data_IF_917757012981
#
_entry.id   IF_917757012981
#
_cell.length_a   1.000
_cell.length_b   1.000
_cell.length_c   1.000
_cell.angle_alpha   90.00
_cell.angle_beta   90.00
_cell.angle_gamma   90.00
#
_symmetry.space_group_name_H-M   'P 1'
#
loop_
_entity.id
_entity.type
_entity.pdbx_description
1 polymer ?
#
# COMPACT_ATOMS: atom_id res chain seq x y z
N UNK A 1 7.19 19.02 -0.63
CA UNK A 1 6.82 18.99 1.07
C UNK A 1 7.52 20.06 1.47
N UNK A 2 6.93 21.06 2.54
CA UNK A 2 7.32 22.00 3.43
C UNK A 2 7.77 21.11 4.35
N UNK A 3 8.99 21.26 4.87
CA UNK A 3 9.54 21.33 6.06
C UNK A 3 8.96 22.28 7.29
N UNK A 4 8.30 21.30 8.17
CA UNK A 4 7.82 21.81 9.14
C UNK A 4 7.06 21.01 10.23
N UNK A 5 7.37 21.28 11.58
CA UNK A 5 6.78 20.56 12.42
C UNK A 5 5.35 20.76 12.86
N UNK A 6 4.45 21.10 11.95
CA UNK A 6 3.16 21.44 12.43
C UNK A 6 2.35 20.73 13.62
N UNK A 7 1.73 21.14 14.55
CA UNK A 7 1.41 20.58 15.73
C UNK A 7 1.92 18.30 15.52
N UNK A 8 3.38 19.11 15.99
CA UNK A 8 4.15 17.79 16.14
C UNK A 8 4.38 16.72 15.00
N UNK A 9 3.84 17.05 13.70
CA UNK A 9 4.06 16.08 12.68
C UNK A 9 5.69 16.03 12.92
N UNK A 10 6.43 14.70 12.64
CA UNK A 10 7.53 14.66 11.83
C UNK A 10 7.84 14.19 10.46
N UNK A 11 8.54 14.58 9.94
CA UNK A 11 9.33 14.12 8.86
C UNK A 11 9.30 12.42 8.77
N UNK A 12 9.19 11.87 7.67
CA UNK A 12 9.30 10.93 7.36
C UNK A 12 10.76 10.52 7.63
N UNK A 13 11.36 9.25 6.89
CA UNK A 13 12.88 9.10 6.75
C UNK A 13 13.50 9.50 5.75
N UNK A 14 12.75 9.92 4.61
CA UNK A 14 12.99 10.43 3.32
C UNK A 14 12.82 11.66 3.51
N UNK A 15 12.68 12.72 4.43
CA UNK A 15 11.67 14.23 4.25
C UNK A 15 10.27 14.72 3.93
N UNK A 16 9.72 13.18 3.87
CA UNK A 16 8.17 13.52 2.99
C UNK A 16 7.69 13.39 4.36
N UNK A 17 5.71 13.43 4.15
CA UNK A 17 4.66 13.30 4.72
C UNK A 17 3.95 12.41 4.82
N UNK A 18 4.34 11.33 5.84
CA UNK A 18 3.17 10.24 5.82
C UNK A 18 1.58 10.64 6.12
N UNK A 19 0.91 10.18 6.04
CA UNK A 19 -0.37 10.16 6.21
C UNK A 19 -0.89 9.88 7.35
N UNK A 20 -1.23 10.70 8.69
CA UNK A 20 -1.95 9.98 9.89
C UNK A 20 -3.17 10.20 10.28
N UNK A 21 -3.52 9.75 11.11
CA UNK A 21 -4.91 9.43 11.45
C UNK A 21 -5.52 11.11 11.88
N UNK A 22 -6.53 11.83 11.25
CA UNK A 22 -6.81 13.16 11.69
C UNK A 22 -6.22 14.02 11.11
N UNK A 23 -5.23 13.81 10.29
CA UNK A 23 -4.27 15.08 9.22
C UNK A 23 -4.75 14.19 8.11
N UNK A 24 -5.56 14.99 7.39
CA UNK A 24 -5.60 14.03 5.68
C UNK A 24 -5.34 15.23 4.97
N UNK A 25 -4.60 16.81 5.68
CA UNK A 25 -4.35 17.30 4.79
C UNK A 25 -2.85 18.03 5.14
N UNK A 26 -1.69 17.35 4.49
CA UNK A 26 -0.62 17.35 4.90
C UNK A 26 0.53 18.90 4.33
N UNK A 27 0.98 19.36 4.69
CA UNK A 27 1.57 20.57 4.81
C UNK A 27 2.52 19.87 3.07
N UNK A 28 1.70 20.41 2.13
CA UNK A 28 2.08 19.72 1.09
C UNK A 28 1.93 20.90 0.25
N UNK A 29 2.55 21.46 -0.86
CA UNK A 29 2.25 22.57 -1.65
C UNK A 29 2.42 22.19 -3.28
N UNK A 30 1.31 21.74 -3.78
CA UNK A 30 1.15 20.97 -5.30
C UNK A 30 1.80 22.13 -6.33
N UNK A 31 2.62 21.92 -7.04
CA UNK A 31 3.20 23.28 -8.21
C UNK A 31 3.24 22.65 -9.51
N UNK A 32 2.83 23.31 -10.34
CA UNK A 32 2.54 23.22 -11.65
C UNK A 32 4.40 22.69 -12.11
N UNK A 33 4.22 22.04 -13.06
CA UNK A 33 5.76 21.58 -14.23
C UNK A 33 5.14 20.87 -15.09
N UNK A 34 6.45 21.27 -16.27
CA UNK A 34 6.16 20.02 -17.60
C UNK A 34 6.44 18.81 -17.20
N UNK A 35 6.16 18.13 -18.92
CA UNK A 35 5.67 17.01 -18.70
C UNK A 35 7.16 16.28 -18.67
N UNK A 36 7.85 16.66 -18.76
CA UNK A 36 9.70 16.73 -18.61
C UNK A 36 10.28 16.58 -17.43
N UNK A 37 9.61 17.12 -16.18
CA UNK A 37 10.14 17.60 -15.02
C UNK A 37 10.12 15.89 -14.67
N UNK A 38 11.38 15.29 -14.05
CA UNK A 38 11.81 14.63 -13.58
C UNK A 38 12.23 14.43 -12.01
N UNK A 39 12.28 14.07 -10.96
CA UNK A 39 11.62 14.13 -9.56
C UNK A 39 11.99 12.67 -8.85
N UNK A 40 12.63 12.74 -7.36
CA UNK A 40 12.20 11.61 -6.32
C UNK A 40 12.01 12.11 -5.16
N UNK A 41 12.11 11.64 -4.15
CA UNK A 41 11.59 12.41 -2.89
C UNK A 41 13.48 12.79 -2.43
N UNK A 42 13.03 13.44 -1.54
CA UNK A 42 14.40 14.30 -1.11
C UNK A 42 15.14 15.11 -1.92
N UNK A 43 14.45 14.99 -2.93
CA UNK A 43 15.08 16.20 -4.37
C UNK A 43 14.57 17.34 -3.91
N UNK A 44 14.98 18.67 -4.28
CA UNK A 44 15.31 19.89 -3.59
C UNK A 44 15.35 21.04 -4.75
N UNK A 45 14.32 22.15 -4.46
CA UNK A 45 14.78 23.42 -5.09
C UNK A 45 15.77 24.16 -3.83
N UNK A 46 16.82 24.65 -4.60
CA UNK A 46 17.85 25.61 -4.29
C UNK A 46 17.81 27.19 -4.30
N UNK A 47 16.64 27.51 -5.02
CA UNK A 47 15.85 28.68 -5.19
C UNK A 47 14.80 28.81 -5.54
N UNK A 48 14.21 29.90 -4.70
CA UNK A 48 12.71 30.50 -4.12
C UNK A 48 11.94 29.92 -5.58
N UNK A 49 10.56 29.65 -5.40
CA UNK A 49 9.54 29.32 -6.71
C UNK A 49 8.18 30.49 -6.39
N UNK A 50 7.90 31.14 -7.35
CA UNK A 50 7.64 32.58 -7.19
C UNK A 50 6.44 31.95 -8.31
N UNK A 51 5.25 31.92 -8.18
CA UNK A 51 3.73 31.62 -8.90
C UNK A 51 2.49 32.43 -8.25
N UNK A 52 1.18 31.67 -9.58
CA UNK A 52 0.23 32.30 -8.94
C UNK A 52 -0.46 30.86 -8.57
N UNK A 53 -1.58 31.08 -7.31
CA UNK A 53 -2.33 29.93 -6.86
C UNK A 53 -3.40 29.91 -8.14
N UNK A 54 -3.76 28.97 -8.17
CA UNK A 54 -4.74 27.79 -9.37
C UNK A 54 -5.37 27.06 -9.17
N UNK A 55 -6.99 26.77 -9.44
CA UNK A 55 -7.24 25.88 -9.10
C UNK A 55 -7.51 24.97 -10.67
N UNK A 56 -6.93 23.54 -10.81
CA UNK A 56 -7.10 22.75 -11.67
C UNK A 56 -6.87 21.44 -11.53
N UNK A 57 -8.19 20.92 -12.07
CA UNK A 57 -8.12 19.01 -12.03
C UNK A 57 -8.45 19.19 -10.38
N UNK A 58 -9.95 19.61 -10.15
CA UNK A 58 -10.06 19.66 -8.53
C UNK A 58 -8.83 19.81 -6.94
N UNK A 59 -7.85 20.35 -7.72
CA UNK A 59 -7.32 20.83 -7.11
C UNK A 59 -6.05 21.81 -6.74
N UNK A 60 -6.02 22.94 -5.44
CA UNK A 60 -5.59 23.98 -6.08
C UNK A 60 -3.42 23.98 -5.59
N UNK A 61 -3.03 24.54 -6.40
CA UNK A 61 -1.70 24.46 -6.78
C UNK A 61 -1.19 25.77 -7.11
N UNK A 62 0.39 25.85 -7.09
CA UNK A 62 1.05 26.95 -7.48
C UNK A 62 1.20 26.40 -9.06
N UNK A 63 0.89 27.69 -9.94
CA UNK A 63 1.61 27.97 -11.36
C UNK A 63 2.44 28.97 -11.16
N UNK A 64 3.92 28.44 -11.17
CA UNK A 64 5.05 29.20 -11.23
C UNK A 64 5.54 29.73 -12.33
N UNK A 65 6.42 31.30 -12.44
CA UNK A 65 7.00 31.61 -13.13
C UNK A 65 8.06 31.08 -13.78
N UNK A 66 8.47 30.71 -13.27
CA UNK A 66 9.63 29.62 -14.03
C UNK A 66 10.02 28.44 -12.73
N UNK A 67 10.24 27.65 -13.38
CA UNK A 67 10.58 26.12 -12.59
C UNK A 67 12.21 25.98 -12.33
N UNK A 68 12.75 26.39 -11.15
CA UNK A 68 14.09 26.09 -11.10
C UNK A 68 14.48 25.27 -11.12
N UNK A 69 16.07 24.80 -11.48
CA UNK A 69 16.59 23.37 -11.74
C UNK A 69 16.67 22.49 -10.14
N UNK A 70 16.03 21.05 -10.39
CA UNK A 70 16.33 19.94 -9.30
C UNK A 70 17.86 20.15 -9.20
N UNK A 71 17.58 19.71 -7.42
CA UNK A 71 18.75 19.38 -7.22
C UNK A 71 18.73 17.88 -6.38
N UNK A 72 19.53 16.80 -6.92
CA UNK A 72 19.56 15.29 -5.83
C UNK A 72 19.84 15.68 -5.15
N UNK A 73 18.63 15.10 -4.00
CA UNK A 73 18.69 14.86 -2.44
C UNK A 73 19.30 13.47 -2.26
N UNK A 74 20.10 13.03 -3.20
CA UNK A 74 21.08 11.35 -2.81
C UNK A 74 19.73 9.86 -2.53
N UNK A 75 18.39 10.04 -2.36
CA UNK A 75 17.43 9.07 -2.30
C UNK A 75 18.12 7.73 -3.39
N UNK A 76 18.50 6.89 -2.50
CA UNK A 76 18.41 5.29 -3.55
C UNK A 76 17.69 4.01 -2.95
N UNK A 77 17.40 3.77 -4.44
CA UNK A 77 16.23 2.41 -3.94
C UNK A 77 16.94 1.46 -2.56
N UNK A 78 16.23 0.48 -1.60
CA UNK A 78 16.16 0.08 -0.72
C UNK A 78 16.87 -1.45 -1.32
N UNK A 79 17.33 -2.10 -0.20
CA UNK A 79 16.96 -3.51 -0.42
C UNK A 79 17.02 -4.16 0.77
N UNK A 80 15.66 -5.00 0.81
CA UNK A 80 15.66 -5.58 2.17
C UNK A 80 16.38 -6.34 3.19
N UNK A 81 16.05 -6.12 4.32
CA UNK A 81 16.91 -6.32 5.44
C UNK A 81 16.82 -8.02 6.07
N UNK A 82 15.77 -8.49 5.32
CA UNK A 82 14.96 -9.86 5.51
C UNK A 82 15.41 -10.81 4.45
N UNK A 83 16.51 -11.49 4.97
CA UNK A 83 17.23 -12.57 4.05
C UNK A 83 16.30 -14.20 4.28
N UNK A 84 16.64 -14.95 3.05
CA UNK A 84 15.72 -16.38 3.25
C UNK A 84 16.90 -16.79 4.38
N UNK A 85 16.17 -17.62 4.89
CA UNK A 85 16.73 -19.07 6.20
C UNK A 85 15.80 -19.98 5.69
N UNK A 86 16.43 -21.19 5.94
CA UNK A 86 16.20 -22.77 5.53
C UNK A 86 15.38 -22.73 6.46
N UNK A 87 15.01 -21.93 7.69
CA UNK A 87 14.15 -22.74 8.60
C UNK A 87 12.71 -21.35 8.97
N UNK A 88 12.96 -20.65 8.32
CA UNK A 88 12.29 -19.33 8.42
C UNK A 88 11.32 -19.47 6.91
N UNK A 89 10.28 -18.78 7.01
CA UNK A 89 9.00 -18.92 5.90
C UNK A 89 9.26 -17.22 5.28
N UNK A 90 9.09 -17.23 3.92
CA UNK A 90 9.25 -15.40 3.82
C UNK A 90 8.35 -15.60 3.00
N UNK A 91 7.28 -14.39 2.78
CA UNK A 91 6.01 -13.78 2.11
C UNK A 91 6.50 -12.46 1.82
N UNK A 92 5.90 -12.45 0.76
CA UNK A 92 6.18 -10.79 -0.02
C UNK A 92 4.74 -10.52 -0.29
N UNK A 93 4.31 -9.78 -0.66
CA UNK A 93 3.29 -8.90 -1.13
C UNK A 93 3.67 -7.73 -2.03
N UNK A 94 3.44 -7.76 -3.34
CA UNK A 94 3.56 -6.38 -4.60
C UNK A 94 2.13 -6.69 -5.54
N UNK A 95 2.21 -5.47 -5.25
CA UNK A 95 1.26 -4.76 -6.40
C UNK A 95 2.01 -4.10 -7.69
N UNK A 96 1.63 -5.00 -8.93
CA UNK A 96 2.62 -5.29 -9.73
C UNK A 96 2.47 -3.72 -10.99
N UNK A 97 1.26 -3.67 -10.60
CA UNK A 97 0.67 -2.18 -11.03
C UNK A 97 -0.13 -2.69 -13.16
N UNK A 98 -0.80 -3.50 -13.43
CA UNK A 98 -1.54 -3.41 -14.88
C UNK A 98 -0.64 -4.67 -15.07
N UNK A 99 -0.01 -5.75 -14.45
CA UNK A 99 0.88 -6.77 -15.31
C UNK A 99 0.31 -7.59 -16.49
N UNK A 100 0.53 -8.10 -17.20
CA UNK A 100 0.05 -9.44 -18.53
C UNK A 100 0.82 -9.94 -19.20
N UNK A 101 0.73 -10.84 -19.85
CA UNK A 101 1.72 -11.38 -20.61
C UNK A 101 1.10 -10.86 -21.70
N UNK A 102 0.77 -9.70 -22.46
CA UNK A 102 0.48 -9.01 -23.81
C UNK A 102 1.95 -7.90 -24.00
N UNK A 103 2.45 -8.40 -24.90
CA UNK A 103 3.40 -7.14 -25.43
C UNK A 103 3.02 -6.60 -26.72
N UNK A 104 2.21 -5.95 -26.72
CA UNK A 104 1.50 -5.30 -27.94
C UNK A 104 0.29 -4.39 -27.89
N UNK A 105 0.48 -3.43 -27.96
CA UNK A 105 -0.31 -2.08 -28.35
C UNK A 105 -0.05 -1.42 -27.02
N UNK A 106 -1.47 -0.64 -26.95
CA UNK A 106 -1.71 0.79 -25.79
C UNK A 106 -1.72 -0.50 -24.34
N UNK A 107 -1.64 -1.42 -24.59
CA UNK A 107 -2.19 -1.89 -22.92
C UNK A 107 -0.90 -3.33 -22.92
N UNK A 108 -0.07 -3.28 -23.52
CA UNK A 108 1.05 -3.69 -23.41
C UNK A 108 1.91 -3.88 -21.88
N UNK A 109 2.53 -4.67 -21.32
CA UNK A 109 3.51 -4.79 -20.57
C UNK A 109 4.64 -4.86 -21.27
N UNK A 110 5.54 -3.86 -21.16
CA UNK A 110 6.87 -4.01 -21.89
C UNK A 110 7.80 -4.66 -21.46
N UNK A 111 8.45 -5.44 -22.14
CA UNK A 111 9.98 -6.45 -21.23
C UNK A 111 10.70 -5.62 -20.27
N UNK A 112 10.85 -4.05 -20.34
CA UNK A 112 11.45 -3.71 -19.42
C UNK A 112 10.98 -3.50 -18.08
N UNK A 113 9.48 -3.28 -18.34
CA UNK A 113 8.75 -3.78 -16.55
C UNK A 113 9.38 -5.46 -15.90
N UNK A 114 8.69 -5.99 -17.03
CA UNK A 114 8.97 -7.53 -16.50
C UNK A 114 10.32 -7.58 -16.23
N UNK A 115 11.49 -7.08 -16.52
CA UNK A 115 12.56 -7.21 -16.09
C UNK A 115 12.94 -6.39 -14.60
N UNK A 116 12.37 -5.63 -14.59
CA UNK A 116 12.49 -4.91 -13.57
C UNK A 116 11.80 -5.64 -12.12
N UNK A 117 10.56 -5.96 -12.62
CA UNK A 117 9.50 -6.81 -11.63
C UNK A 117 10.25 -7.60 -11.01
N UNK A 118 10.66 -8.39 -11.92
CA UNK A 118 11.75 -9.82 -11.45
C UNK A 118 13.07 -9.30 -10.81
N UNK A 119 14.01 -8.93 -11.40
CA UNK A 119 14.48 -8.11 -10.34
C UNK A 119 14.30 -7.81 -9.13
N UNK A 120 13.40 -7.38 -9.26
CA UNK A 120 13.13 -6.42 -7.63
C UNK A 120 12.46 -7.80 -6.73
N UNK A 121 11.92 -9.07 -7.01
CA UNK A 121 11.81 -10.07 -6.39
C UNK A 121 13.39 -10.54 -6.00
N UNK A 122 14.53 -10.93 -7.02
CA UNK A 122 15.61 -11.53 -6.54
C UNK A 122 16.46 -10.24 -5.79
N UNK A 123 16.53 -9.33 -6.14
CA UNK A 123 17.41 -8.72 -5.72
C UNK A 123 17.52 -7.89 -4.09
N UNK A 124 16.11 -7.01 -4.70
CA UNK A 124 15.90 -6.24 -3.30
C UNK A 124 14.55 -7.05 -2.39
N UNK A 125 14.08 -7.86 -2.51
CA UNK A 125 13.01 -8.39 -1.47
C UNK A 125 13.66 -10.17 -1.51
N UNK A 126 15.04 -10.55 -2.28
CA UNK A 126 15.51 -11.91 -2.08
C UNK A 126 14.52 -12.76 -2.18
N UNK A 127 13.75 -13.34 -3.03
CA UNK A 127 13.09 -14.49 -3.47
C UNK A 127 12.57 -15.12 -2.57
N UNK A 128 11.20 -14.68 -2.17
CA UNK A 128 10.60 -14.76 -0.88
C UNK A 128 9.85 -16.35 -1.30
N UNK A 129 9.61 -16.91 -0.28
CA UNK A 129 8.92 -18.58 -0.66
C UNK A 129 7.79 -18.12 -1.20
N UNK A 130 6.73 -17.10 -0.78
CA UNK A 130 5.78 -16.90 -1.74
C UNK A 130 5.26 -16.25 -1.83
N UNK A 131 4.94 -15.40 -2.76
CA UNK A 131 4.55 -14.08 -3.19
C UNK A 131 3.09 -13.81 -3.68
N UNK A 132 2.28 -13.20 -3.10
CA UNK A 132 0.84 -12.58 -3.24
C UNK A 132 0.97 -11.33 -4.33
N UNK A 133 0.74 -11.58 -5.28
CA UNK A 133 0.45 -10.48 -6.63
C UNK A 133 -0.58 -9.80 -6.86
N UNK A 134 -0.17 -8.78 -7.36
CA UNK A 134 -1.61 -8.00 -7.02
C UNK A 134 -1.48 -6.88 -8.30
N UNK A 135 -2.84 -6.56 -9.02
CA UNK A 135 -2.89 -6.35 -10.33
C UNK A 135 -2.76 -7.38 -11.49
N UNK A 136 -2.82 -8.22 -11.31
CA UNK A 136 -2.46 -9.67 -12.37
C UNK A 136 -3.39 -9.25 -12.91
N UNK A 137 -3.62 -9.09 -14.73
CA UNK A 137 -4.36 -9.01 -15.71
C UNK A 137 -4.36 -10.38 -16.36
N UNK A 138 -5.38 -10.49 -17.30
CA UNK A 138 -5.53 -12.00 -17.91
C UNK A 138 -4.46 -11.78 -19.27
N UNK A 139 -4.17 -12.75 -19.93
CA UNK A 139 -3.61 -13.15 -20.63
C UNK A 139 -3.47 -11.81 -22.36
N UNK A 140 -4.28 -11.10 -22.34
CA UNK A 140 -4.20 -9.87 -23.49
C UNK A 140 -4.46 -8.60 -22.74
N UNK A 141 -3.99 -8.57 -21.10
CA UNK A 141 -4.14 -7.11 -20.63
C UNK A 141 -5.77 -6.58 -20.86
N UNK A 142 -5.68 -5.02 -21.21
CA UNK A 142 -6.82 -4.67 -21.41
C UNK A 142 -7.76 -4.77 -22.32
N UNK A 143 -7.48 -5.80 -23.24
CA UNK A 143 -8.26 -5.94 -24.80
C UNK A 143 -9.79 -7.07 -23.87
N UNK A 144 -10.79 -5.54 -24.35
CA UNK A 144 -12.11 -6.56 -23.90
C UNK A 144 -12.35 -7.20 -24.92
N UNK A 145 -12.19 -8.32 -25.21
CA UNK A 145 -12.64 -9.66 -26.20
C UNK A 145 -13.47 -10.67 -25.05
N UNK A 146 -13.63 -11.24 -23.92
CA UNK A 146 -14.15 -11.99 -23.10
C UNK A 146 -12.79 -12.77 -22.59
N UNK A 147 -11.73 -12.49 -22.84
CA UNK A 147 -10.39 -13.63 -22.12
C UNK A 147 -10.48 -13.23 -20.96
N UNK A 148 -10.40 -14.22 -20.16
CA UNK A 148 -10.34 -13.82 -18.20
C UNK A 148 -8.95 -14.86 -17.73
N UNK A 149 -8.76 -16.10 -19.19
CA UNK A 149 -7.49 -16.53 -18.40
C UNK A 149 -6.32 -16.13 -17.84
N UNK A 150 -5.50 -15.46 -17.02
CA UNK A 150 -4.33 -15.11 -16.70
C UNK A 150 -3.31 -16.03 -16.17
N UNK A 151 -2.95 -17.51 -16.62
CA UNK A 151 -1.98 -18.19 -16.73
C UNK A 151 -1.18 -17.88 -17.13
N UNK A 152 -0.78 -17.20 -18.41
CA UNK A 152 0.22 -16.60 -19.23
C UNK A 152 0.94 -15.55 -18.50
N UNK A 153 0.20 -14.23 -18.01
CA UNK A 153 0.89 -13.08 -17.59
C UNK A 153 1.72 -14.00 -16.21
N UNK A 154 0.88 -14.49 -15.21
CA UNK A 154 1.98 -15.04 -13.90
C UNK A 154 3.59 -16.31 -14.79
N UNK A 155 2.93 -17.26 -15.52
CA UNK A 155 3.86 -17.59 -16.26
C UNK A 155 5.05 -16.56 -16.99
N UNK A 156 4.32 -15.76 -17.25
CA UNK A 156 5.57 -14.93 -18.23
C UNK A 156 6.76 -14.46 -16.92
N UNK A 157 6.00 -13.82 -16.36
CA UNK A 157 7.12 -13.28 -14.68
C UNK A 157 7.48 -14.37 -13.61
N UNK A 158 7.23 -15.16 -13.69
CA UNK A 158 7.82 -17.04 -13.47
C UNK A 158 8.88 -17.19 -13.68
N UNK A 159 8.55 -17.37 -14.94
CA UNK A 159 10.04 -17.84 -16.26
C UNK A 159 11.17 -16.31 -16.01
N UNK A 160 10.40 -14.90 -16.12
CA UNK A 160 11.37 -14.56 -16.25
C UNK A 160 12.64 -14.19 -14.68
N UNK A 161 12.04 -14.43 -13.74
CA UNK A 161 12.42 -14.66 -12.49
C UNK A 161 13.50 -16.03 -12.44
N UNK A 162 13.27 -17.08 -13.15
CA UNK A 162 14.06 -18.21 -13.41
C UNK A 162 15.09 -17.97 -14.29
N UNK A 163 14.83 -16.88 -15.53
CA UNK A 163 15.87 -16.88 -16.17
C UNK A 163 16.99 -16.22 -15.67
N UNK A 164 16.38 -15.01 -15.12
CA UNK A 164 17.64 -14.12 -14.17
C UNK A 164 18.45 -14.97 -12.78
N UNK A 165 17.73 -16.13 -12.38
CA UNK A 165 18.58 -16.82 -11.40
C UNK A 165 17.77 -16.89 -10.07
N UNK A 166 16.48 -16.31 -9.87
CA UNK A 166 15.87 -16.60 -9.11
C UNK A 166 14.89 -18.15 -9.19
N UNK A 167 14.02 -18.62 -8.64
CA UNK A 167 13.57 -19.60 -7.54
C UNK A 167 12.61 -19.95 -9.14
N UNK A 168 12.26 -21.46 -9.07
CA UNK A 168 11.15 -21.81 -10.45
C UNK A 168 10.13 -21.79 -9.56
N UNK A 169 9.50 -20.82 -9.18
CA UNK A 169 7.93 -20.53 -9.32
C UNK A 169 6.98 -21.09 -9.84
N UNK A 170 6.43 -21.93 -9.17
CA UNK A 170 4.60 -22.16 -9.94
C UNK A 170 4.05 -20.76 -9.46
N UNK A 171 3.17 -20.83 -10.34
CA UNK A 171 2.27 -19.76 -10.59
C UNK A 171 0.51 -20.77 -10.04
N UNK A 172 -0.36 -19.78 -9.09
CA UNK A 172 -1.97 -19.64 -9.17
C UNK A 172 -2.60 -18.58 -9.14
N UNK A 173 -4.02 -18.73 -9.63
CA UNK A 173 -5.21 -17.90 -9.37
C UNK A 173 -6.41 -18.83 -9.85
N UNK A 174 -7.24 -18.21 -9.36
CA UNK A 174 -8.60 -18.97 -9.90
C UNK A 174 -8.99 -16.99 -10.98
N UNK A 175 -9.34 -17.67 -12.06
CA UNK A 175 -9.74 -16.60 -12.94
C UNK A 175 -11.13 -15.69 -12.39
N UNK A 176 -11.56 -14.11 -12.51
CA UNK A 176 -12.66 -13.41 -12.75
C UNK A 176 -13.82 -14.37 -13.57
N UNK A 177 -14.90 -14.04 -13.51
CA UNK A 177 -16.03 -13.82 -14.17
C UNK A 177 -16.14 -12.61 -15.08
N UNK A 178 -15.88 -12.49 -16.50
CA UNK A 178 -15.42 -11.33 -17.07
C UNK A 178 -16.45 -10.40 -17.06
N UNK A 179 -15.58 -8.97 -16.59
CA UNK A 179 -15.94 -7.55 -16.30
C UNK A 179 -16.82 -7.93 -15.06
N UNK A 180 -16.55 -8.70 -13.99
CA UNK A 180 -17.29 -9.15 -12.88
C UNK A 180 -16.36 -8.39 -11.32
N UNK A 181 -15.22 -8.42 -11.70
CA UNK A 181 -13.97 -7.89 -10.53
C UNK A 181 -13.57 -6.47 -10.77
N UNK A 182 -14.27 -5.90 -11.82
CA UNK A 182 -14.20 -4.33 -11.64
C UNK A 182 -12.26 -3.94 -12.16
N UNK A 183 -11.96 -3.04 -12.24
CA UNK A 183 -10.80 -2.31 -12.50
C UNK A 183 -10.91 -1.86 -13.55
N UNK A 184 -9.79 -2.36 -14.64
CA UNK A 184 -9.55 -1.76 -16.13
C UNK A 184 -10.34 -2.62 -16.71
N UNK A 185 -11.26 -2.28 -17.58
CA UNK A 185 -12.29 -2.80 -18.43
C UNK A 185 -11.72 -3.98 -19.08
N UNK A 186 -11.91 -4.85 -19.28
CA UNK A 186 -11.26 -6.02 -20.32
C UNK A 186 -10.17 -7.08 -19.70
N UNK A 187 -9.41 -6.06 -18.88
CA UNK A 187 -8.34 -6.62 -18.41
C UNK A 187 -8.11 -7.78 -17.33
N UNK A 188 -9.59 -8.19 -16.56
CA UNK A 188 -10.24 -8.98 -15.60
C UNK A 188 -9.35 -9.11 -14.60
N UNK A 189 -8.76 -7.84 -13.88
CA UNK A 189 -7.87 -7.98 -13.07
C UNK A 189 -7.65 -8.67 -11.69
N UNK A 190 -7.07 -9.38 -11.18
CA UNK A 190 -7.00 -10.41 -9.90
C UNK A 190 -6.06 -10.30 -9.40
N UNK A 191 -5.80 -10.97 -7.94
CA UNK A 191 -4.93 -11.12 -6.84
C UNK A 191 -4.41 -12.89 -6.91
N UNK A 192 -3.05 -12.87 -7.20
CA UNK A 192 -2.52 -14.36 -7.40
C UNK A 192 -1.34 -14.49 -6.83
N UNK A 193 -0.61 -16.10 -6.93
CA UNK A 193 0.41 -16.09 -5.90
C UNK A 193 1.28 -17.05 -6.78
N UNK A 194 2.57 -16.41 -6.58
CA UNK A 194 3.89 -16.98 -6.97
C UNK A 194 4.67 -18.11 -5.62
N UNK A 195 5.13 -18.80 -5.96
CA UNK A 195 5.56 -20.22 -4.65
C UNK A 195 6.60 -20.79 -4.95
N UNK A 196 7.81 -20.60 -4.42
CA UNK A 196 8.68 -21.72 -4.22
C UNK A 196 8.41 -23.35 -4.16
N UNK A 197 8.39 -24.09 -4.95
CA UNK A 197 7.70 -25.31 -4.51
C UNK A 197 9.28 -26.42 -3.90
N UNK A 198 10.03 -26.01 -4.02
CA UNK A 198 10.94 -26.84 -3.57
C UNK A 198 10.72 -25.91 -1.61
N UNK A 199 10.71 -25.10 -1.31
CA UNK A 199 10.61 -24.77 -0.17
C UNK A 199 8.75 -24.54 0.68
N UNK A 200 8.13 -24.18 -0.21
CA UNK A 200 6.58 -24.58 0.15
C UNK A 200 5.73 -25.51 -0.76
N UNK A 201 4.66 -26.09 -0.21
CA UNK A 201 3.79 -26.99 -0.37
C UNK A 201 2.37 -26.44 -0.42
N UNK A 202 1.46 -26.07 -1.87
CA UNK A 202 0.33 -26.02 -1.88
C UNK A 202 -0.73 -26.86 -1.59
N UNK A 203 -1.48 -26.75 -0.72
CA UNK A 203 -2.19 -28.22 0.21
C UNK A 203 -3.41 -28.57 -0.99
N UNK A 204 -3.30 -29.52 -1.12
CA UNK A 204 -4.54 -30.43 -1.75
C UNK A 204 -4.49 -30.24 -3.27
N UNK A 205 -5.31 -30.38 -3.97
CA UNK A 205 -6.08 -31.09 -5.89
C UNK A 205 -6.71 -30.29 -6.57
N UNK A 206 -7.39 -29.53 -5.59
CA UNK A 206 -8.42 -28.97 -5.82
C UNK A 206 -9.00 -27.30 -6.11
N UNK A 207 -8.74 -26.59 -7.07
CA UNK A 207 -8.84 -25.42 -6.49
C UNK A 207 -10.52 -24.72 -6.36
N UNK A 208 -10.88 -23.70 -6.24
CA UNK A 208 -12.09 -23.14 -6.24
C UNK A 208 -12.32 -22.74 -7.78
N UNK A 209 -13.95 -22.69 -7.88
CA UNK A 209 -14.40 -21.95 -9.50
C UNK A 209 -14.77 -20.40 -8.88
N UNK A 210 -14.56 -20.03 -9.58
CA UNK A 210 -14.70 -18.37 -10.09
C UNK A 210 -16.18 -17.51 -9.15
N UNK A 211 -16.70 -18.11 -8.88
CA UNK A 211 -18.28 -17.91 -7.81
C UNK A 211 -18.22 -18.59 -6.77
N UNK A 212 -17.35 -19.71 -6.88
CA UNK A 212 -17.24 -20.48 -5.83
C UNK A 212 -17.02 -20.24 -4.17
N UNK A 213 -17.60 -20.27 -2.97
CA UNK A 213 -17.02 -19.26 -2.01
C UNK A 213 -16.25 -20.21 -0.88
N UNK A 214 -15.09 -19.80 -0.73
CA UNK A 214 -14.06 -20.59 0.15
C UNK A 214 -14.46 -21.07 1.27
N UNK A 215 -14.20 -22.08 2.39
CA UNK A 215 -15.11 -22.82 2.95
C UNK A 215 -13.64 -23.51 3.99
N UNK A 216 -13.95 -23.48 5.22
CA UNK A 216 -13.31 -23.97 5.86
C UNK A 216 -14.28 -25.56 6.20
N UNK A 217 -13.41 -27.04 5.81
CA UNK A 217 -13.86 -27.91 6.54
C UNK A 217 -12.47 -28.39 7.36
N UNK A 218 -13.02 -29.07 8.88
CA UNK A 218 -11.87 -29.53 9.98
C UNK A 218 -11.09 -28.70 9.82
N UNK A 219 -11.24 -27.45 9.63
CA UNK A 219 -9.94 -26.32 10.24
C UNK A 219 -9.31 -26.30 9.11
N UNK A 220 -9.34 -26.77 7.10
CA UNK A 220 -8.47 -26.70 6.26
C UNK A 220 -9.41 -25.98 5.34
N UNK A 221 -8.60 -25.71 4.42
CA UNK A 221 -9.69 -24.63 3.12
C UNK A 221 -10.35 -26.33 2.26
N UNK A 222 -11.37 -26.17 1.86
CA UNK A 222 -12.49 -27.65 1.66
C UNK A 222 -11.83 -27.57 -0.37
N UNK A 223 -11.63 -26.36 -0.74
CA UNK A 223 -10.95 -26.25 -2.02
C UNK A 223 -9.84 -25.35 -1.82
N UNK A 224 -8.54 -25.31 -2.14
CA UNK A 224 -7.13 -24.28 -2.79
C UNK A 224 -6.31 -24.37 -3.82
N UNK A 225 -6.68 -22.63 -4.41
CA UNK A 225 -6.69 -21.87 -3.80
C UNK A 225 -7.96 -21.85 -3.64
N UNK A 226 -8.87 -20.83 -3.08
CA UNK A 226 -10.51 -20.65 -3.30
C UNK A 226 -10.79 -18.86 -2.91
N UNK A 227 -11.83 -18.59 -3.85
CA UNK A 227 -12.15 -17.25 -3.70
C UNK A 227 -12.95 -16.77 -2.24
N UNK A 228 -12.75 -15.84 -1.12
CA UNK A 228 -13.48 -15.44 -0.79
C UNK A 228 -15.27 -15.11 -0.64
N UNK A 229 -16.57 -15.41 -0.60
CA UNK A 229 -17.37 -14.82 -0.95
C UNK A 229 -17.92 -14.30 -1.64
N UNK A 230 -17.39 -14.65 -3.12
CA UNK A 230 -17.06 -13.99 -4.44
C UNK A 230 -18.48 -13.57 -5.00
N UNK A 231 -19.41 -14.13 -4.63
CA UNK A 231 -20.82 -14.06 -5.35
C UNK A 231 -21.13 -12.93 -4.08
N UNK A 232 -20.91 -11.92 -3.18
CA UNK A 232 -21.49 -11.18 -2.25
C UNK A 232 -21.55 -9.94 -3.40
N UNK A 233 -22.69 -9.59 -2.57
CA UNK A 233 -23.00 -7.91 -3.51
C UNK A 233 -21.97 -6.71 -2.96
N UNK A 234 -20.96 -6.87 -1.76
CA UNK A 234 -20.14 -6.45 -1.29
C UNK A 234 -18.99 -6.19 -2.24
N UNK A 235 -18.86 -7.32 -3.07
CA UNK A 235 -17.43 -7.77 -3.79
C UNK A 235 -17.83 -7.24 -5.56
N UNK A 236 -19.31 -6.79 -5.56
CA UNK A 236 -19.53 -6.29 -6.69
C UNK A 236 -18.20 -5.23 -7.29
N UNK A 237 -17.95 -5.54 -8.78
CA UNK A 237 -17.10 -4.96 -9.09
C UNK A 237 -15.61 -4.64 -8.76
N UNK A 238 -15.67 -5.71 -7.33
CA UNK A 238 -14.42 -5.58 -6.72
C UNK A 238 -13.47 -6.82 -6.91
N UNK A 239 -12.11 -6.51 -7.15
CA UNK A 239 -11.34 -7.96 -6.92
C UNK A 239 -12.01 -9.18 -6.09
N UNK A 240 -11.91 -10.35 -5.77
CA UNK A 240 -12.02 -10.50 -4.82
C UNK A 240 -10.69 -11.23 -4.15
N UNK A 241 -10.63 -11.10 -2.52
CA UNK A 241 -10.20 -11.79 -1.78
C UNK A 241 -9.67 -13.05 -2.54
N UNK A 242 -8.20 -13.74 -2.40
CA UNK A 242 -7.92 -14.98 -2.62
C UNK A 242 -7.44 -15.70 -1.55
N UNK A 243 -7.64 -16.64 -0.76
CA UNK A 243 -7.54 -17.68 0.13
C UNK A 243 -6.27 -18.81 -0.23
N UNK A 244 -5.38 -18.82 0.00
CA UNK A 244 -4.83 -20.58 0.15
C UNK A 244 -3.89 -20.78 1.02
N UNK A 245 -3.97 -22.22 1.21
CA UNK A 245 -3.43 -23.03 2.24
C UNK A 245 -2.26 -23.61 1.86
N UNK A 246 -0.54 -23.01 2.47
CA UNK A 246 0.45 -23.49 2.16
C UNK A 246 0.92 -24.61 3.76
N UNK A 247 1.94 -25.26 3.05
CA UNK A 247 2.67 -26.02 3.97
C UNK A 247 4.16 -26.13 4.31
N UNK A 248 4.69 -25.29 4.78
CA UNK A 248 6.30 -25.01 5.18
C UNK A 248 6.68 -26.24 6.52
N UNK A 249 7.41 -27.26 6.11
CA UNK A 249 8.09 -27.84 7.42
C UNK A 249 6.98 -28.32 8.14
N UNK A 250 5.73 -28.84 7.50
CA UNK A 250 5.06 -29.41 8.98
C UNK A 250 4.04 -28.22 9.29
N UNK A 251 4.50 -26.78 9.87
CA UNK A 251 3.68 -25.61 9.66
C UNK A 251 2.77 -25.17 8.31
N UNK A 252 0.92 -25.51 8.75
CA UNK A 252 0.75 -24.60 7.77
C UNK A 252 -0.49 -23.50 7.97
N UNK A 253 -0.30 -23.15 7.40
CA UNK A 253 -0.95 -21.34 7.08
C UNK A 253 -1.43 -20.98 5.91
N UNK A 254 -2.36 -20.33 6.01
CA UNK A 254 -3.69 -19.39 5.40
C UNK A 254 -2.73 -18.28 5.08
N UNK A 255 -2.80 -18.14 3.70
CA UNK A 255 -2.13 -17.00 2.96
C UNK A 255 -3.50 -16.27 2.31
N UNK A 256 -3.96 -15.31 2.58
CA UNK A 256 -5.10 -13.99 1.89
C UNK A 256 -4.29 -13.08 1.20
N UNK A 257 -4.54 -13.25 -0.16
CA UNK A 257 -4.02 -11.99 -1.19
C UNK A 257 -5.18 -10.87 -1.46
N UNK A 258 -5.23 -9.95 -0.86
CA UNK A 258 -6.48 -8.96 -1.26
C UNK A 258 -5.77 -7.73 -1.93
N UNK A 259 -6.83 -6.99 -2.76
CA UNK A 259 -6.96 -6.17 -3.65
C UNK A 259 -8.41 -5.42 -3.24
N UNK A 260 -8.49 -4.49 -2.16
CA UNK A 260 -10.03 -3.95 -1.91
C UNK A 260 -10.22 -2.66 -2.99
N UNK A 261 -11.66 -2.32 -2.52
CA UNK A 261 -12.34 -1.40 -3.29
C UNK A 261 -11.28 -0.24 -3.72
N UNK A 262 -10.69 0.38 -4.59
CA UNK A 262 -10.33 1.27 -4.65
C UNK A 262 -10.47 3.09 -3.96
N UNK A 263 -9.80 4.02 -4.12
CA UNK A 263 -10.89 5.11 -3.61
C UNK A 263 -10.97 5.58 -4.58
N UNK A 264 -10.70 5.54 -5.46
CA UNK A 264 -11.20 6.22 -6.78
C UNK A 264 -12.40 6.35 -6.89
N UNK A 265 -12.82 7.66 -6.56
CA UNK A 265 -14.66 7.93 -6.32
C UNK A 265 -14.91 9.36 -5.30
N UNK A 266 -13.59 9.09 -4.30
CA UNK A 266 -13.51 9.87 -3.42
C UNK A 266 -13.10 11.24 -3.87
N UNK A 267 -13.25 12.56 -2.66
CA UNK A 267 -12.87 13.57 -2.91
C UNK A 267 -11.61 13.54 -3.13
N UNK A 268 -10.82 14.68 -3.86
CA UNK A 268 -9.26 15.26 -3.74
C UNK A 268 -9.29 15.50 -2.67
N UNK A 269 -7.81 15.41 -1.97
CA UNK A 269 -7.60 15.99 -0.96
C UNK A 269 -7.76 17.48 -0.67
N UNK A 270 -6.99 17.69 -1.82
CA UNK A 270 -6.65 19.16 -2.23
C UNK A 270 -8.01 19.69 -3.20
N UNK A 271 -8.53 19.40 -2.91
CA UNK A 271 -10.62 20.06 -3.41
C UNK A 271 -10.87 20.91 -2.83
N UNK A 272 -12.06 21.17 -3.41
CA UNK A 272 -12.77 22.49 -2.66
C UNK A 272 -13.84 22.25 -2.03
N UNK A 273 -14.11 20.76 -1.56
CA UNK A 273 -14.87 20.10 -0.56
C UNK A 273 -14.04 19.64 0.70
N UNK A 274 -13.92 20.63 2.13
CA UNK A 274 -13.37 20.31 3.03
C UNK A 274 -13.84 20.22 3.97
N UNK A 275 -13.86 18.98 5.16
CA UNK A 275 -12.91 18.15 4.86
C UNK A 275 -13.59 17.18 3.47
N UNK A 276 -12.62 16.34 2.74
CA UNK A 276 -12.92 15.50 1.57
C UNK A 276 -13.44 14.86 2.12
N UNK A 277 -14.65 14.08 1.64
CA UNK A 277 -15.43 12.92 1.07
C UNK A 277 -14.52 11.45 0.81
N UNK A 278 -14.84 10.69 1.93
CA UNK A 278 -14.23 8.97 1.19
C UNK A 278 -15.26 8.41 0.70
N UNK A 279 -16.28 8.59 -0.38
CA UNK A 279 -16.86 8.33 -0.92
C UNK A 279 -17.01 6.89 -0.97
N UNK A 280 -15.91 6.04 -1.33
CA UNK A 280 -15.75 4.49 -1.57
C UNK A 280 -15.63 3.77 -0.25
N UNK A 281 -15.17 4.43 0.68
CA UNK A 281 -15.13 3.87 2.66
C UNK A 281 -15.83 2.91 2.85
N UNK A 282 -17.11 3.40 3.26
CA UNK A 282 -18.16 2.36 2.91
C UNK A 282 -17.96 0.55 2.64
N UNK A 283 -17.83 0.97 0.88
CA UNK A 283 -17.90 -0.32 0.10
C UNK A 283 -16.71 -1.00 0.73
N UNK A 284 -15.69 -0.62 1.16
CA UNK A 284 -14.06 -1.20 1.90
C UNK A 284 -14.84 -1.59 3.32
N UNK A 285 -15.43 -1.03 3.92
CA UNK A 285 -15.64 -1.60 5.45
C UNK A 285 -16.62 -2.64 5.47
N UNK A 286 -17.32 -3.17 3.98
CA UNK A 286 -18.31 -4.07 3.93
C UNK A 286 -17.47 -5.48 4.08
N UNK A 287 -16.48 -5.00 2.47
CA UNK A 287 -15.37 -5.93 2.42
C UNK A 287 -14.56 -6.80 3.60
N UNK A 288 -14.03 -5.48 4.11
CA UNK A 288 -13.71 -5.84 5.43
C UNK A 288 -14.19 -6.59 6.61
N UNK A 289 -15.53 -6.78 6.79
CA UNK A 289 -16.23 -7.21 7.80
C UNK A 289 -16.55 -8.77 7.21
N UNK A 290 -16.65 -9.19 5.58
CA UNK A 290 -16.84 -10.69 5.14
C UNK A 290 -15.31 -11.02 5.60
N UNK A 291 -13.84 -10.59 5.42
CA UNK A 291 -12.88 -11.14 5.47
C UNK A 291 -12.57 -11.51 6.88
N UNK A 292 -13.08 -10.48 7.77
CA UNK A 292 -12.74 -10.91 9.75
C UNK A 292 -13.95 -11.65 9.80
N UNK A 293 -15.14 -12.02 9.20
CA UNK A 293 -16.09 -13.24 9.03
C UNK A 293 -15.43 -14.59 8.97
N UNK A 294 -14.89 -14.63 7.98
CA UNK A 294 -13.65 -15.58 6.91
C UNK A 294 -12.96 -16.30 8.06
N UNK A 295 -11.93 -15.34 8.85
CA UNK A 295 -11.16 -15.54 9.56
C UNK A 295 -11.64 -15.92 11.07
N UNK A 296 -12.77 -15.65 11.86
CA UNK A 296 -13.36 -16.22 12.73
C UNK A 296 -13.68 -17.61 12.21
N UNK A 297 -14.75 -18.00 11.31
CA UNK A 297 -14.66 -19.16 11.27
C UNK A 297 -13.65 -20.09 11.06
N UNK A 298 -12.68 -19.98 10.43
CA UNK A 298 -11.44 -20.37 10.40
C UNK A 298 -11.06 -20.93 11.80
N UNK A 299 -10.80 -20.08 12.53
CA UNK A 299 -10.02 -19.87 13.99
C UNK A 299 -11.65 -20.49 14.86
N UNK A 300 -12.77 -20.71 14.84
CA UNK A 300 -13.76 -21.28 15.36
C UNK A 300 -13.53 -23.09 15.26
N UNK A 301 -12.99 -23.20 14.17
CA UNK A 301 -12.90 -24.63 13.61
C UNK A 301 -11.81 -25.00 13.92
N UNK A 302 -11.03 -24.24 13.75
CA UNK A 302 -9.53 -24.40 14.34
C UNK A 302 -8.55 -23.64 14.90
N UNK A 303 -8.43 -23.34 16.66
CA UNK A 303 -7.69 -22.30 17.23
C UNK A 303 -6.35 -21.86 16.49
N UNK A 304 -5.78 -22.90 16.33
CA UNK A 304 -4.28 -23.02 15.93
C UNK A 304 -3.94 -22.47 14.94
N UNK A 305 -5.12 -21.97 14.18
CA UNK A 305 -4.86 -21.72 12.28
C UNK A 305 -4.02 -20.53 12.09
N UNK A 306 -3.22 -20.41 11.39
CA UNK A 306 -2.50 -19.20 11.07
C UNK A 306 -3.08 -18.72 10.07
N UNK A 307 -2.85 -17.30 9.82
CA UNK A 307 -3.57 -16.54 8.90
C UNK A 307 -2.26 -15.41 9.05
N UNK A 308 -2.16 -15.58 7.57
CA UNK A 308 -1.27 -13.97 6.69
C UNK A 308 -1.85 -13.68 5.60
N UNK A 309 -2.52 -11.74 6.13
CA UNK A 309 -3.11 -11.55 5.12
C UNK A 309 -2.11 -10.47 4.48
N UNK A 310 -2.21 -10.52 3.13
CA UNK A 310 -1.41 -9.17 2.60
C UNK A 310 -1.89 -8.52 1.43
N UNK A 311 -1.71 -7.65 1.02
CA UNK A 311 -2.26 -6.83 -0.23
C UNK A 311 -2.67 -5.58 -0.68
N UNK A 312 -2.89 -4.72 -1.07
CA UNK A 312 -3.59 -3.64 -1.51
C UNK A 312 -4.88 -3.40 -0.64
N UNK A 313 -4.73 -2.91 0.22
CA UNK A 313 -6.23 -2.98 1.10
C UNK A 313 -6.43 -1.55 0.45
N UNK A 314 -6.25 -0.94 -0.41
CA UNK A 314 -6.57 0.54 -0.79
C UNK A 314 -7.16 1.47 0.47
N UNK A 315 -6.53 1.23 1.73
CA UNK A 315 -6.93 2.41 2.88
C UNK A 315 -5.78 2.25 4.03
N UNK A 316 -5.56 2.61 4.64
CA UNK A 316 -4.40 2.87 5.52
C UNK A 316 -4.16 2.45 6.66
N UNK A 317 -2.68 1.70 7.21
CA UNK A 317 -2.91 1.05 8.29
C UNK A 317 -3.88 1.60 9.67
N UNK A 318 -4.25 2.30 9.67
CA UNK A 318 -4.79 3.28 10.87
C UNK A 318 -6.44 3.55 10.32
N UNK A 319 -7.23 2.99 9.55
CA UNK A 319 -8.42 3.39 8.77
C UNK A 319 -9.58 2.39 9.82
N UNK A 320 -10.81 2.56 9.54
CA UNK A 320 -11.92 1.79 10.15
C UNK A 320 -12.14 0.32 9.31
N UNK A 321 -11.48 0.33 7.90
CA UNK A 321 -11.42 -0.98 7.36
C UNK A 321 -10.46 -1.81 7.59
N UNK A 322 -9.14 -1.13 7.45
CA UNK A 322 -8.26 -2.86 8.25
C UNK A 322 -8.39 -2.78 9.19
N UNK A 323 -8.96 -1.65 10.39
CA UNK A 323 -9.72 -2.05 12.17
C UNK A 323 -10.38 -3.04 12.24
N UNK A 324 -11.43 -3.35 10.75
CA UNK A 324 -12.46 -4.27 10.84
C UNK A 324 -11.70 -5.02 10.52
N UNK A 325 -10.90 -5.58 9.55
CA UNK A 325 -10.16 -6.88 9.24
C UNK A 325 -9.60 -7.20 10.60
N UNK A 326 -8.38 -6.50 10.93
CA UNK A 326 -7.51 -7.01 12.48
C UNK A 326 -9.02 -7.55 13.18
N UNK A 327 -10.15 -7.10 13.98
CA UNK A 327 -10.12 -6.82 14.44
C UNK A 327 -10.04 -7.61 16.22
N UNK A 328 -9.95 -8.94 16.85
CA UNK A 328 -9.24 -9.12 17.88
C UNK A 328 -8.82 -10.11 17.58
N UNK A 329 -8.55 -10.42 16.08
CA UNK A 329 -7.67 -11.58 15.52
C UNK A 329 -6.73 -11.91 15.02
N UNK A 330 -6.42 -10.98 14.75
CA UNK A 330 -5.30 -10.34 13.78
C UNK A 330 -4.45 -9.01 15.00
N UNK A 331 -3.09 -8.94 13.99
CA UNK A 331 -2.45 -8.08 14.02
C UNK A 331 -2.08 -7.14 12.99
N UNK A 332 -1.99 -6.19 12.94
CA UNK A 332 -1.47 -4.95 11.81
C UNK A 332 0.07 -4.83 12.00
N UNK A 333 0.98 -5.60 10.87
CA UNK A 333 2.41 -5.65 11.23
C UNK A 333 2.58 -4.21 10.51
N UNK A 334 2.06 -3.43 10.05
CA UNK A 334 2.40 -1.98 9.27
C UNK A 334 2.19 -0.72 10.16
N UNK A 335 1.12 -1.26 11.13
CA UNK A 335 1.01 -0.03 12.38
C UNK A 335 1.79 -0.24 13.42
N UNK A 336 2.40 -1.30 13.42
CA UNK A 336 3.40 -1.95 14.66
C UNK A 336 4.87 -1.11 14.34
N UNK A 337 4.87 -1.04 12.31
CA UNK A 337 6.46 -0.95 12.04
C UNK A 337 6.30 0.98 12.87
N UNK A 338 7.73 0.83 12.32
CA UNK A 338 8.46 2.06 12.82
C UNK A 338 7.49 3.42 11.71
N UNK A 339 7.15 4.63 12.85
CA UNK A 339 6.36 5.41 11.97
C UNK A 339 6.53 6.27 10.78
N UNK A 340 8.10 6.34 10.79
CA UNK A 340 8.39 7.22 9.87
C UNK A 340 8.37 6.54 8.67
N UNK A 341 8.93 5.00 8.72
CA UNK A 341 9.00 4.07 7.45
C UNK A 341 7.11 3.58 6.94
N UNK A 342 5.97 3.90 7.47
CA UNK A 342 4.70 2.97 7.01
C UNK A 342 4.24 3.68 6.07
N UNK A 343 4.98 3.71 4.78
CA UNK A 343 4.15 3.61 3.56
C UNK A 343 4.76 2.33 2.85
N UNK A 344 4.25 2.07 1.73
CA UNK A 344 4.02 1.67 0.42
C UNK A 344 3.77 2.45 -1.15
N UNK A 345 3.08 3.12 -0.88
CA UNK A 345 2.28 4.20 -1.97
C UNK A 345 2.56 5.70 -1.77
N UNK A 346 3.05 6.16 -3.02
CA UNK A 346 2.68 7.91 -3.10
C UNK A 346 1.62 8.58 -3.69
N UNK A 347 0.68 9.51 -3.31
CA UNK A 347 -0.07 10.39 -4.02
C UNK A 347 -0.14 11.68 -3.32
N UNK A 348 -0.10 12.12 -4.86
CA UNK A 348 -0.56 13.94 -4.32
C UNK A 348 0.67 14.82 -3.13
N UNK A 349 1.64 14.26 -2.93
CA UNK A 349 2.96 14.58 -1.87
C UNK A 349 2.74 13.90 -0.77
N UNK A 350 2.02 13.03 -0.58
CA UNK A 350 1.92 12.54 1.07
C UNK A 350 1.70 10.57 0.34
N UNK A 351 3.34 10.12 1.17
CA UNK A 351 3.11 9.02 1.43
C UNK A 351 2.21 7.88 2.94
N UNK A 352 1.80 7.16 1.64
CA UNK A 352 0.33 6.00 2.10
C UNK A 352 0.94 4.55 2.25
N UNK A 353 0.20 3.84 3.22
CA UNK A 353 0.19 2.70 3.48
C UNK A 353 -0.67 1.93 3.54
N UNK A 354 -1.08 1.65 1.84
CA UNK A 354 -2.06 1.03 1.13
C UNK A 354 -1.94 -0.72 1.15
N UNK A 355 -0.19 -0.69 0.94
CA UNK A 355 -0.42 -2.65 1.35
C UNK A 355 0.37 -2.47 2.34
N UNK A 356 -0.27 -3.47 2.97
CA UNK A 356 -0.09 -4.00 4.83
C UNK A 356 -0.27 -5.93 4.84
N UNK A 357 0.31 -6.30 6.00
CA UNK A 357 0.39 -7.02 6.21
C UNK A 357 -0.22 -7.51 7.53
N UNK A 358 -1.18 -8.25 7.66
CA UNK A 358 -1.95 -8.91 8.89
C UNK A 358 -1.79 -10.06 9.28
N UNK A 359 -0.94 -10.17 10.40
CA UNK A 359 -0.91 -11.97 10.90
C UNK A 359 -1.84 -12.45 11.92
N UNK A 360 -2.02 -13.53 12.24
CA UNK A 360 -2.77 -14.07 13.54
C UNK A 360 -2.14 -13.90 14.92
N UNK A 361 -2.79 -13.67 15.77
CA UNK A 361 -2.13 -12.84 16.98
C UNK A 361 -1.24 -14.41 17.64
N UNK A 362 -1.37 -15.82 17.39
CA UNK A 362 -0.32 -16.88 17.50
C UNK A 362 0.56 -17.24 17.12
N UNK A 363 1.05 -16.40 15.99
CA UNK A 363 2.66 -15.66 15.55
C UNK A 363 3.19 -14.74 15.62
N UNK A 364 2.74 -13.68 16.43
CA UNK A 364 3.27 -12.37 16.08
C UNK A 364 4.43 -12.42 17.14
N UNK A 365 4.88 -13.01 18.06
CA UNK A 365 6.03 -12.72 18.30
C UNK A 365 7.55 -13.63 17.56
N UNK A 366 6.82 -13.88 16.87
CA UNK A 366 7.54 -15.01 15.22
C UNK A 366 7.98 -14.60 14.38
N UNK A 367 7.64 -13.17 14.19
CA UNK A 367 7.63 -12.15 12.85
C UNK A 367 8.61 -11.04 12.65
N UNK A 368 9.28 -11.07 11.34
CA UNK A 368 10.01 -9.81 11.09
C UNK A 368 9.35 -8.89 10.13
N UNK A 369 8.99 -7.64 9.85
CA UNK A 369 8.50 -7.29 8.98
C UNK A 369 8.94 -5.92 8.62
N UNK A 370 9.01 -5.85 7.14
CA UNK A 370 9.36 -4.52 6.38
C UNK A 370 8.77 -4.36 5.04
N UNK A 371 8.39 -2.87 5.18
CA UNK A 371 7.99 -2.69 3.88
C UNK A 371 9.99 -2.36 2.67
N UNK A 372 9.87 -2.05 1.81
CA UNK A 372 10.87 -2.41 0.72
C UNK A 372 11.00 -1.18 0.04
N UNK A 373 11.12 0.31 0.08
CA UNK A 373 11.27 1.46 -0.87
C UNK A 373 11.50 1.54 -2.20
N UNK A 374 11.22 1.10 -2.82
CA UNK A 374 11.84 1.22 -4.05
C UNK A 374 11.00 1.49 -5.15
N UNK A 375 10.05 1.91 -5.19
CA UNK A 375 9.47 2.51 -6.35
C UNK A 375 8.37 3.87 -5.59
N UNK A 376 7.92 3.42 -4.53
CA UNK A 376 6.34 4.86 -4.09
C UNK A 376 7.51 6.34 -4.21
N UNK A 377 8.72 6.35 -4.05
CA UNK A 377 9.36 7.73 -3.77
C UNK A 377 10.41 8.07 -4.99
N UNK A 378 10.49 7.37 -6.12
CA UNK A 378 10.70 7.40 -7.33
C UNK A 378 10.00 7.43 -8.40
N UNK A 379 10.56 7.93 -9.92
CA UNK A 379 9.94 7.93 -10.99
C UNK A 379 10.53 6.95 -11.90
N UNK A 380 9.76 6.79 -13.34
CA UNK A 380 10.11 5.86 -14.07
C UNK A 380 11.69 6.04 -14.74
N UNK A 381 12.16 6.76 -14.78
CA UNK A 381 13.44 7.19 -14.87
C UNK A 381 14.97 7.06 -13.83
N UNK A 382 13.87 6.36 -12.45
CA UNK A 382 14.43 6.01 -11.44
C UNK A 382 14.63 4.55 -11.34
N UNK A 383 14.36 3.85 -12.28
CA UNK A 383 14.12 2.20 -12.34
C UNK A 383 12.82 1.72 -11.75
N UNK A 384 12.14 2.77 -11.44
CA UNK A 384 10.57 2.35 -10.75
C UNK A 384 10.11 1.29 -11.81
N UNK A 385 9.49 0.09 -11.17
CA UNK A 385 8.60 -0.96 -12.14
C UNK A 385 6.76 -0.85 -11.30
N UNK A 386 6.52 -0.32 -10.47
CA UNK A 386 5.30 -0.09 -10.30
C UNK A 386 5.08 1.06 -9.29
N UNK A 387 4.08 1.65 -9.17
CA UNK A 387 2.88 2.75 -7.72
C UNK A 387 3.38 2.44 -6.58
N UNK A 388 3.84 0.92 -6.37
CA UNK A 388 3.58 0.36 -4.62
C UNK A 388 5.12 -0.12 -4.72
N UNK A 389 5.18 0.01 -3.31
CA UNK A 389 6.42 -0.56 -3.13
C UNK A 389 6.01 -1.97 -2.43
N UNK A 390 7.17 -3.08 -2.55
CA UNK A 390 6.64 -4.59 -1.85
C UNK A 390 6.78 -4.11 -0.18
N UNK A 391 6.19 -5.53 0.33
CA UNK A 391 6.47 -5.36 1.60
C UNK A 391 6.49 -7.02 1.83
N UNK A 392 7.63 -6.98 3.13
CA UNK A 392 7.55 -8.41 3.05
C UNK A 392 7.63 -8.80 4.51
N UNK A 393 7.47 -10.12 5.18
CA UNK A 393 7.53 -10.89 6.53
C UNK A 393 7.78 -11.90 6.22
N UNK A 394 8.90 -12.17 7.66
CA UNK A 394 9.39 -13.82 7.81
C UNK A 394 9.11 -14.10 9.12
N UNK A 395 8.76 -15.45 8.80
CA UNK A 395 8.15 -16.33 10.23
C UNK A 395 8.97 -17.04 10.20
N UNK A 396 9.53 -17.13 12.12
CA UNK A 396 10.56 -18.22 12.25
C UNK A 396 9.50 -19.09 13.15
N UNK A 397 8.95 -20.19 12.73
CA UNK A 397 8.38 -21.39 13.76
C UNK A 397 8.98 -22.14 14.56
N UNK A 398 10.47 -22.20 14.33
CA UNK A 398 11.30 -22.75 15.66
C UNK A 398 11.27 -21.31 16.64
N UNK A 399 10.93 -20.16 17.08
CA UNK A 399 10.81 -19.73 17.75
C UNK A 399 9.37 -19.98 19.11
N UNK A 400 9.54 -20.65 20.25
CA UNK A 400 8.75 -20.90 21.26
C UNK A 400 7.80 -19.52 21.93
N UNK A 401 6.82 -19.62 21.73
CA UNK A 401 5.90 -18.55 22.10
C UNK A 401 6.61 -18.41 23.91
N UNK A 402 6.76 -17.47 23.89
CA UNK A 402 7.22 -16.46 25.05
C UNK A 402 6.28 -16.80 26.16
N UNK A 403 6.24 -17.81 27.29
CA UNK A 403 5.42 -18.12 28.44
C UNK A 403 5.09 -16.83 29.17
N UNK A 404 4.24 -15.86 28.89
CA UNK A 404 3.81 -15.04 29.80
C UNK A 404 3.42 -15.14 30.69
N UNK A 405 3.75 -15.86 31.92
CA UNK A 405 3.32 -15.68 33.12
C UNK A 405 2.69 -14.56 33.29
N UNK A 406 1.51 -14.52 34.10
CA UNK A 406 0.81 -12.72 34.50
C UNK A 406 1.75 -12.52 35.75
N UNK A 407 2.33 -11.36 35.49
CA UNK A 407 3.10 -10.88 36.81
C UNK A 407 1.90 -9.53 36.97
N UNK A 408 1.46 -9.74 38.29
CA UNK A 408 0.17 -9.05 39.18
C UNK A 408 0.81 -7.56 38.93
N UNK A 409 -0.03 -6.85 38.93
CA UNK A 409 0.35 -5.36 38.89
C UNK A 409 0.36 -4.77 40.24
N UNK A 410 2.08 -4.69 40.49
CA UNK A 410 2.12 -3.99 41.79
C UNK A 410 1.09 -2.56 42.15
N UNK A 411 0.74 -1.99 42.28
CA UNK A 411 -0.01 -1.02 42.83
C UNK A 411 0.94 -0.25 43.40
N UNK A 412 1.89 1.03 42.35
CA UNK A 412 2.60 1.94 42.99
C UNK A 412 1.90 3.44 42.27
N UNK A 413 1.42 3.94 43.60
CA UNK A 413 0.70 5.13 43.18
C UNK A 413 1.82 6.11 43.60
N UNK A 414 2.39 7.16 42.38
CA UNK A 414 3.19 8.49 42.70
C UNK A 414 2.10 9.54 41.67
N UNK A 415 2.40 10.77 42.67
CA UNK A 415 1.38 11.86 42.34
C UNK A 415 1.88 12.66 41.19
N UNK A 416 0.92 13.30 41.12
CA UNK A 416 0.48 14.39 39.55
C UNK A 416 1.11 15.74 39.78
N UNK A 417 2.00 15.73 39.29
CA UNK A 417 2.65 17.11 39.24
C UNK A 417 1.93 18.09 37.81
N UNK A 418 1.45 19.42 38.31
CA UNK A 418 0.44 19.88 37.33
C UNK A 418 1.50 21.14 36.67
N UNK A 419 1.96 21.01 35.85
CA UNK A 419 2.62 22.44 35.44
C UNK A 419 2.59 22.17 33.88
N UNK A 420 1.43 22.73 33.34
CA UNK A 420 1.19 23.50 31.89
C UNK A 420 2.43 24.36 31.31
N UNK A 421 2.82 24.15 30.21
CA UNK A 421 3.52 25.27 29.53
C UNK A 421 2.42 25.92 28.89
N UNK A 422 2.58 27.16 29.32
CA UNK A 422 1.04 27.96 28.95
C UNK A 422 1.48 27.95 26.86
N UNK A 423 0.49 28.23 26.46
CA UNK A 423 0.68 28.52 24.62
C UNK A 423 1.27 29.92 24.43
N UNK A 424 1.95 29.68 23.49
CA UNK A 424 2.38 30.65 22.74
C UNK A 424 1.94 31.09 20.89
N UNK A 425 0.75 31.13 21.45
CA UNK A 425 0.33 31.34 19.41
C UNK A 425 1.33 32.59 19.25
N UNK A 426 1.81 32.53 17.85
CA UNK A 426 2.40 32.99 17.45
C UNK A 426 1.50 33.38 16.22
N UNK A 427 0.78 34.70 16.19
CA UNK A 427 -0.36 34.76 15.19
C UNK A 427 0.22 35.40 14.15
N UNK A 428 0.24 34.53 12.92
CA UNK A 428 0.71 35.66 11.84
C UNK A 428 0.03 37.03 11.43
N UNK A 429 1.47 37.24 11.24
CA UNK A 429 0.69 38.98 11.10
C UNK A 429 0.31 39.49 9.48
N UNK A 430 -0.69 39.90 9.44
CA UNK A 430 -0.89 40.30 8.17
C UNK A 430 -0.51 41.95 7.99
N UNK A 431 0.09 42.39 7.21
CA UNK A 431 0.28 43.93 6.75
C UNK A 431 -0.36 43.78 5.17
N UNK A 432 -1.53 45.22 5.56
CA UNK A 432 -1.98 45.29 3.95
C UNK A 432 -1.82 46.69 3.45
N UNK A 433 -0.94 46.50 2.34
CA UNK A 433 -0.50 47.47 1.72
C UNK A 433 -1.57 47.36 0.05
N UNK A 434 -2.43 48.55 0.16
CA UNK A 434 -3.18 48.42 -0.88
C UNK A 434 -4.33 47.37 -1.88
N UNK A 435 -4.78 46.79 -2.53
CA UNK A 435 -5.51 45.84 -3.04
C UNK A 435 -4.73 44.29 -2.95
N UNK A 436 -3.77 44.61 -2.50
CA UNK A 436 -2.47 43.05 -2.45
C UNK A 436 -2.79 42.41 -1.04
N UNK A 437 -3.19 41.59 -0.61
CA UNK A 437 -2.55 40.82 0.69
C UNK A 437 -1.43 39.89 0.41
N UNK A 438 -0.42 40.00 1.67
CA UNK A 438 0.23 39.36 1.72
C UNK A 438 0.32 38.64 3.06
N UNK A 439 0.24 37.09 2.59
CA UNK A 439 0.27 36.52 4.23
C UNK A 439 1.69 35.50 4.44
N UNK A 440 2.74 35.98 5.38
CA UNK A 440 3.39 35.28 5.15
C UNK A 440 3.88 34.09 6.71
N UNK A 441 4.37 33.20 6.15
CA UNK A 441 4.71 32.17 7.45
C UNK A 441 5.98 32.04 7.41
N UNK A 442 6.89 32.03 8.16
CA UNK A 442 8.21 31.87 8.55
C UNK A 442 7.98 30.77 8.86
N UNK A 443 9.28 29.58 8.08
CA UNK A 443 8.99 27.80 8.43
C UNK A 443 10.80 28.09 10.02
N UNK A 444 10.41 26.80 10.21
CA UNK A 444 11.73 26.37 11.30
C UNK A 444 13.25 26.53 10.74
N UNK A 445 13.08 26.49 9.80
CA UNK A 445 14.37 26.50 9.22
C UNK A 445 15.04 27.53 8.49
N UNK A 446 13.97 28.96 8.89
CA UNK A 446 14.78 30.04 8.22
C UNK A 446 13.97 30.49 6.54
N UNK A 447 13.06 29.62 6.26
CA UNK A 447 12.74 29.86 4.96
C UNK A 447 11.06 30.45 5.10
N UNK A 448 10.99 31.41 4.35
CA UNK A 448 9.86 32.45 4.59
C UNK A 448 9.02 32.02 3.10
N UNK A 449 7.91 31.59 3.78
CA UNK A 449 6.79 31.45 2.34
C UNK A 449 5.62 32.33 2.43
N UNK A 450 5.75 33.38 1.46
CA UNK A 450 4.67 34.95 1.20
C UNK A 450 3.96 34.45 -0.14
N UNK A 451 2.59 34.35 0.73
CA UNK A 451 1.72 34.61 -0.85
C UNK A 451 0.99 35.86 -0.69
N UNK A 452 1.11 36.57 -1.93
CA UNK A 452 0.54 37.67 -2.23
C UNK A 452 -0.46 37.28 -3.43
N UNK A 453 -1.70 37.72 -3.06
CA UNK A 453 -2.78 37.30 -4.08
C UNK A 453 -3.56 38.85 -4.31
N UNK A 454 -4.10 39.25 -5.22
CA UNK A 454 -5.24 40.04 -5.65
C UNK A 454 -6.69 39.84 -5.46
N UNK A 455 -7.73 40.72 -4.81
CA UNK A 455 -8.78 40.18 -4.33
C UNK A 455 -10.23 40.77 -5.35
N UNK A 456 -9.23 41.51 -5.97
CA UNK A 456 -9.80 42.02 -7.46
C UNK A 456 -10.05 40.36 -8.29
N UNK A 457 -9.62 39.80 -8.38
CA UNK A 457 -9.48 38.75 -9.17
C UNK A 457 -10.20 37.23 -8.77
N UNK A 458 -10.62 37.11 -7.40
CA UNK A 458 -10.99 35.93 -6.25
C UNK A 458 -12.65 36.01 -7.09
N UNK A 459 -13.26 37.43 -7.13
CA UNK A 459 -14.85 37.47 -7.57
C UNK A 459 -15.24 37.17 -8.70
N UNK A 460 -14.71 36.17 -9.55
CA UNK A 460 -15.28 36.05 -10.50
C UNK A 460 -15.39 34.88 -10.97
N UNK A 461 -15.69 33.44 -10.03
CA UNK A 461 -15.99 32.35 -10.68
C UNK A 461 -17.04 31.50 -9.62
N UNK A 462 -18.22 31.61 -9.80
CA UNK A 462 -19.43 31.28 -9.72
C UNK A 462 -19.39 29.78 -10.21
#
# INVERSE_FOLDING_TARGET
>A
VLPGDYKGQKLNNIGGVNLRPGVQNTEVLPITVGNSFVAKAKDYFNENITGVVTYKNRTYKIDPSSVPAIQDGGLKREVSKIYPSEDKLTIASYNIENFSANNKGHDETPEEKVDKIANSFIKEVHSPDIITLIEVQDNNGGVNDGTVDGVKSGEKLAQRIKSLGGPDYKYTEIAPVDGKDGGKPGANIRVAYLYNPKRVTLIGKEKGGSEEAARFVNGHLEKNPARIDPTSVHFEKVRKSLAAEFEFKGERIVVIANHLKSKLGDDAIYGSNQPSVENTKAKRIEEAKILNAFIKEGLRQNPNLKFVLTGDFNDFEFSDSVKTIVGNELVNLMAEHEQGDRYSYFYRGSNQSLDNILISKNIKDKVVFSPVHINASFMEEHGRASDHDPVVVQIDFSKKAESTTPTQPGISANPVNPDSPKDSTNLATSEQTGKDFVRTARLADGVTVSVKYDESKINGVD
#
